data_IF_590916354282
#
_entry.id   IF_590916354282
#
_cell.length_a   1.000
_cell.length_b   1.000
_cell.length_c   1.000
_cell.angle_alpha   90.00
_cell.angle_beta   90.00
_cell.angle_gamma   90.00
#
_symmetry.space_group_name_H-M   'P 1'
#
loop_
_entity.id
_entity.type
_entity.pdbx_description
1 polymer ?
#
# COMPACT_ATOMS: atom_id res chain seq x y z
N UNK A 1 -15.68 -6.64 10.11
CA UNK A 1 -15.70 -5.86 9.41
C UNK A 1 -15.45 -6.40 7.56
N UNK A 2 -16.99 -6.48 7.29
CA UNK A 2 -16.82 -6.93 5.56
C UNK A 2 -16.67 -5.57 4.56
N UNK A 3 -15.42 -5.43 4.63
CA UNK A 3 -15.18 -3.98 3.19
C UNK A 3 -15.71 -4.23 1.88
N UNK A 4 -16.13 -6.02 1.23
CA UNK A 4 -16.62 -5.78 0.27
C UNK A 4 -17.97 -5.13 0.02
N UNK A 5 -18.51 -4.75 1.11
CA UNK A 5 -20.09 -3.97 0.93
C UNK A 5 -19.80 -2.71 0.62
N UNK A 6 -18.80 -2.26 0.75
CA UNK A 6 -18.46 -0.60 0.96
C UNK A 6 -19.37 0.01 -0.36
N UNK A 7 -19.78 1.09 -0.51
CA UNK A 7 -19.68 2.06 -1.80
C UNK A 7 -18.32 2.31 -1.96
N UNK A 8 -18.15 2.33 -3.13
CA UNK A 8 -16.65 3.08 -3.76
C UNK A 8 -16.33 4.49 -2.88
N UNK A 9 -16.83 5.06 -2.56
CA UNK A 9 -16.82 6.60 -1.71
C UNK A 9 -16.72 6.47 -0.26
N UNK A 10 -17.47 5.41 0.10
CA UNK A 10 -17.02 4.85 1.69
C UNK A 10 -15.63 4.37 1.68
N UNK A 11 -15.19 3.41 0.54
CA UNK A 11 -13.96 2.80 0.59
C UNK A 11 -12.84 3.71 0.29
N UNK A 12 -12.68 4.75 -0.42
CA UNK A 12 -12.22 5.65 -0.79
C UNK A 12 -11.70 6.79 0.48
N UNK A 13 -12.64 7.24 1.14
CA UNK A 13 -12.26 7.49 2.38
C UNK A 13 -11.52 7.00 3.78
N UNK A 14 -12.09 5.85 3.68
CA UNK A 14 -11.60 4.99 4.82
C UNK A 14 -10.16 4.19 3.84
N UNK A 15 -9.61 4.37 3.07
CA UNK A 15 -8.28 4.24 2.13
C UNK A 15 -7.43 5.46 2.37
N UNK A 16 -7.56 6.51 1.92
CA UNK A 16 -7.14 8.16 2.56
C UNK A 16 -7.31 8.06 4.02
N UNK A 17 -7.60 7.79 4.85
CA UNK A 17 -7.91 7.55 6.23
C UNK A 17 -6.67 6.88 7.16
N UNK A 18 -7.21 5.28 6.10
CA UNK A 18 -5.66 4.22 6.50
C UNK A 18 -4.11 5.01 6.16
N UNK A 19 -4.42 5.35 4.95
CA UNK A 19 -2.96 6.01 4.41
C UNK A 19 -2.20 7.09 5.47
N UNK A 20 -3.03 8.45 5.89
CA UNK A 20 -2.81 9.05 6.97
C UNK A 20 -2.01 8.34 8.08
N UNK A 21 -2.98 7.68 9.13
CA UNK A 21 -2.73 6.79 10.03
C UNK A 21 -1.51 6.14 9.62
N UNK A 22 -0.81 5.46 8.51
CA UNK A 22 0.22 5.15 8.30
C UNK A 22 1.55 6.09 8.14
N UNK A 23 1.14 7.08 7.60
CA UNK A 23 2.31 8.53 7.47
C UNK A 23 2.91 9.07 8.73
N UNK A 24 1.56 8.86 9.40
CA UNK A 24 1.88 9.79 10.50
C UNK A 24 2.08 8.71 12.09
N UNK A 25 2.03 7.41 12.02
CA UNK A 25 2.59 7.01 12.60
C UNK A 25 3.86 6.92 13.56
N UNK A 26 4.51 6.24 14.07
CA UNK A 26 6.05 6.40 14.79
C UNK A 26 6.33 4.89 14.64
N UNK A 27 5.26 4.05 14.65
CA UNK A 27 5.73 2.63 14.44
C UNK A 27 6.83 1.99 13.69
N UNK A 28 7.25 1.24 14.01
CA UNK A 28 8.29 0.68 12.84
C UNK A 28 8.41 -0.22 12.00
N UNK A 29 7.98 -0.12 10.71
CA UNK A 29 7.78 -1.20 9.87
C UNK A 29 8.85 -1.85 9.62
N UNK A 30 8.73 -3.56 9.36
CA UNK A 30 9.80 -4.39 8.91
C UNK A 30 9.46 -3.69 7.43
N UNK A 31 10.65 -3.80 6.30
CA UNK A 31 10.60 -3.58 5.25
C UNK A 31 9.97 -3.95 4.00
N UNK A 32 9.22 -5.30 4.12
CA UNK A 32 8.73 -6.05 3.29
C UNK A 32 6.92 -5.02 3.44
N UNK A 33 6.80 -5.04 4.54
CA UNK A 33 5.50 -4.06 4.87
C UNK A 33 5.20 -3.04 4.72
N UNK A 34 6.74 -2.01 4.95
CA UNK A 34 6.87 -1.14 3.99
C UNK A 34 6.19 -1.10 2.37
N UNK A 35 7.26 -1.95 1.95
CA UNK A 35 6.93 -2.44 0.09
C UNK A 35 5.56 -2.42 0.00
N UNK A 36 5.11 -3.80 0.45
CA UNK A 36 3.57 -3.79 0.40
C UNK A 36 2.43 -2.54 0.58
N UNK A 37 2.79 -1.55 1.62
CA UNK A 37 2.04 -0.44 1.41
C UNK A 37 2.32 0.46 0.18
N UNK A 38 3.65 0.58 -0.02
CA UNK A 38 4.16 1.46 -1.69
C UNK A 38 2.59 0.71 -2.72
N UNK A 39 3.33 -0.43 -2.38
CA UNK A 39 2.22 -1.34 -4.01
C UNK A 39 1.04 -1.34 -3.83
N UNK A 40 0.40 -1.63 -2.91
CA UNK A 40 -1.10 -1.37 -2.74
C UNK A 40 -1.69 0.09 -3.25
N UNK A 41 -0.69 0.97 -2.60
CA UNK A 41 -1.58 2.03 -2.67
C UNK A 41 -1.14 2.67 -3.78
N UNK A 42 0.50 2.86 -4.74
CA UNK A 42 0.52 2.95 -6.32
C UNK A 42 -0.98 2.35 -6.86
N UNK A 43 -1.07 1.24 -6.72
CA UNK A 43 -2.12 0.55 -7.32
C UNK A 43 -3.04 1.08 -7.64
N UNK A 44 -3.59 1.30 -5.99
CA UNK A 44 -5.09 1.61 -5.80
C UNK A 44 -5.05 3.21 -6.38
N UNK A 45 -4.17 3.91 -6.77
CA UNK A 45 -4.21 5.36 -7.50
C UNK A 45 -3.85 4.95 -8.95
N UNK A 46 -3.77 4.24 -9.21
CA UNK A 46 -3.67 3.59 -10.78
C UNK A 46 -2.70 4.61 -11.51
N UNK A 47 -1.33 4.81 -10.58
CA UNK A 47 -0.15 5.05 -10.81
C UNK A 47 0.98 4.02 -10.80
N UNK A 48 0.82 3.36 -11.94
CA UNK A 48 1.97 1.74 -12.55
C UNK A 48 3.50 2.88 -12.92
N UNK A 49 3.12 3.69 -12.72
CA UNK A 49 4.81 4.55 -13.80
C UNK A 49 6.05 4.21 -13.34
N UNK A 50 6.47 3.15 -13.03
CA UNK A 50 7.68 2.76 -12.75
C UNK A 50 8.53 3.49 -13.65
N UNK A 51 9.05 4.61 -13.53
CA UNK A 51 10.42 4.64 -14.52
C UNK A 51 11.69 4.14 -14.21
N UNK A 52 11.51 3.29 -14.63
CA UNK A 52 12.70 2.47 -14.13
C UNK A 52 13.63 2.98 -15.32
N UNK A 53 14.85 3.77 -14.44
CA UNK A 53 16.01 4.21 -15.43
C UNK A 53 17.05 2.78 -15.27
N UNK A 54 17.76 2.39 -15.91
CA UNK A 54 18.46 1.30 -16.44
C UNK A 54 20.13 2.45 -16.23
N UNK A 55 20.49 2.60 -14.91
CA UNK A 55 21.88 2.92 -15.14
C UNK A 55 22.87 1.77 -14.19
N UNK A 56 24.37 2.02 -14.27
CA UNK A 56 25.02 1.02 -13.21
C UNK A 56 24.43 0.64 -11.62
N UNK A 57 24.25 -0.49 -11.12
CA UNK A 57 24.24 -1.08 -10.14
C UNK A 57 24.56 -0.16 -8.63
N UNK A 58 23.67 0.60 -8.17
CA UNK A 58 23.55 1.22 -7.10
C UNK A 58 22.65 0.75 -6.08
N UNK A 59 22.34 1.35 -4.70
CA UNK A 59 21.60 1.29 -3.48
C UNK A 59 20.29 1.73 -3.94
N UNK A 60 19.89 2.42 -4.89
CA UNK A 60 19.05 3.08 -5.54
C UNK A 60 18.53 2.02 -6.56
N UNK A 61 19.04 1.24 -7.52
CA UNK A 61 18.63 0.58 -8.36
C UNK A 61 18.37 -0.94 -7.24
N UNK A 62 18.69 -1.09 -6.67
CA UNK A 62 18.24 -2.53 -5.69
C UNK A 62 16.52 -2.13 -4.63
N UNK A 63 16.46 -0.87 -4.41
CA UNK A 63 15.32 -0.18 -3.81
C UNK A 63 14.18 -0.29 -4.82
N UNK A 64 15.01 -0.05 -5.91
CA UNK A 64 13.65 0.29 -7.36
C UNK A 64 13.41 -1.40 -7.35
N UNK A 65 14.14 -2.24 -7.83
CA UNK A 65 13.99 -3.80 -8.01
C UNK A 65 13.43 -4.30 -6.43
N UNK A 66 13.03 -3.89 -5.61
CA UNK A 66 12.38 -4.34 -4.56
C UNK A 66 10.75 -4.15 -4.84
N UNK A 67 10.69 -2.01 -5.28
CA UNK A 67 9.48 -1.34 -5.36
C UNK A 67 8.96 -2.51 -6.68
N UNK A 68 9.71 -2.79 -7.46
CA UNK A 68 8.71 -3.01 -8.94
C UNK A 68 8.67 -4.61 -8.87
N UNK A 69 9.31 -5.38 -7.65
CA UNK A 69 8.89 -6.77 -7.45
C UNK A 69 7.79 -6.72 -6.81
N UNK A 70 7.64 -6.17 -5.59
CA UNK A 70 5.83 -5.17 -4.91
C UNK A 70 4.89 -5.21 -5.72
N UNK A 71 5.64 -3.97 -6.67
CA UNK A 71 4.25 -3.88 -7.54
C UNK A 71 4.03 -5.08 -8.84
N UNK A 72 5.13 -5.55 -9.00
CA UNK A 72 4.36 -6.91 -9.91
C UNK A 72 3.51 -8.00 -8.81
N UNK A 73 3.71 -8.23 -7.75
CA UNK A 73 3.26 -9.08 -6.99
C UNK A 73 1.70 -8.63 -6.29
N UNK A 74 1.82 -7.38 -6.74
CA UNK A 74 -0.21 -6.98 -6.90
C UNK A 74 -1.03 -6.70 -7.70
N UNK A 75 -0.14 -6.70 -9.31
CA UNK A 75 -0.95 -7.16 -10.35
C UNK A 75 -1.83 -7.66 -10.54
N UNK A 76 -1.92 -9.19 -9.48
CA UNK A 76 -3.25 -9.79 -9.66
C UNK A 76 -4.61 -9.05 -9.35
N UNK A 77 -4.53 -8.20 -8.67
CA UNK A 77 -5.49 -6.89 -8.21
C UNK A 77 -6.30 -6.09 -8.44
N UNK A 78 -7.51 -6.40 -8.41
CA UNK A 78 -8.07 -4.80 -8.57
C UNK A 78 -7.53 -3.73 -8.33
N UNK A 79 -8.16 -2.25 -8.27
CA UNK A 79 -7.98 -0.97 -7.59
C UNK A 79 -8.29 -0.90 -6.26
N UNK A 80 -9.93 -1.62 -6.06
CA UNK A 80 -10.54 -1.96 -5.47
C UNK A 80 -10.35 -3.02 -4.21
N UNK A 81 -9.86 -4.07 -4.72
CA UNK A 81 -9.14 -4.73 -4.03
C UNK A 81 -7.54 -4.42 -2.97
N UNK A 82 -6.41 -3.62 -3.78
CA UNK A 82 -5.77 -3.42 -3.36
C UNK A 82 -5.91 -1.91 -2.47
N UNK A 83 -7.12 -1.05 -2.61
CA UNK A 83 -7.73 -0.30 -1.30
C UNK A 83 -7.97 -0.99 -0.08
N UNK A 84 -8.91 -2.38 -0.46
CA UNK A 84 -9.12 -3.21 0.57
C UNK A 84 -7.79 -3.96 1.39
N UNK A 85 -6.94 -4.40 0.84
CA UNK A 85 -5.72 -4.86 1.55
C UNK A 85 -4.59 -4.00 1.89
N UNK A 86 -4.62 -2.41 1.69
CA UNK A 86 -4.32 -1.51 2.62
C UNK A 86 -4.65 -0.98 3.62
N UNK A 87 -6.19 -1.13 3.50
CA UNK A 87 -6.81 -0.75 5.19
C UNK A 87 -6.44 -2.32 5.92
N UNK A 88 -6.33 -3.40 5.47
CA UNK A 88 -6.51 -4.76 6.30
C UNK A 88 -5.23 -4.77 6.53
N UNK A 89 -3.86 -4.42 5.85
CA UNK A 89 -2.73 -4.03 6.47
C UNK A 89 -2.49 -2.96 7.57
N UNK A 90 -2.98 -1.72 6.91
CA UNK A 90 -3.17 -0.97 8.10
C UNK A 90 -3.65 -1.13 9.79
N UNK A 91 -4.54 -1.79 9.60
CA UNK A 91 -5.61 -2.45 11.04
C UNK A 91 -4.77 -3.25 11.30
N UNK A 92 -4.02 -4.48 10.62
CA UNK A 92 -3.20 -5.60 11.24
C UNK A 92 -2.00 -4.61 11.85
N UNK A 93 -1.36 -4.06 11.59
CA UNK A 93 -0.13 -3.08 11.86
C UNK A 93 0.19 -1.77 12.87
N UNK A 94 -1.10 -1.38 12.93
CA UNK A 94 -1.47 0.25 13.63
C UNK A 94 -2.03 -0.38 14.87
N UNK A 95 -3.10 -1.29 14.98
CA UNK A 95 -4.04 -1.34 15.91
C UNK A 95 -4.64 -1.10 16.83
N UNK A 96 -4.53 -0.08 18.23
CA UNK A 96 -5.31 0.59 18.28
C UNK A 96 -5.30 2.22 17.94
N UNK A 97 -4.26 2.75 16.81
CA UNK A 97 -4.32 3.75 16.14
C UNK A 97 -4.95 3.79 15.14
N UNK A 98 -5.06 2.24 14.22
CA UNK A 98 -6.53 2.54 13.35
C UNK A 98 -7.25 1.10 13.36
N UNK A 99 -8.25 1.57 14.68
CA UNK A 99 -9.31 0.96 15.17
C UNK A 99 -10.25 0.98 14.41
N UNK A 100 -11.20 -0.17 12.88
CA UNK A 100 -12.28 0.06 12.35
C UNK A 100 -13.36 -0.94 13.70
N UNK A 101 -13.96 -0.41 14.81
CA UNK A 101 -15.41 -0.35 15.29
C UNK A 101 -16.30 -1.57 14.22
#
# INVERSE_FOLDING_TARGET
MDLNSYSEQDLDQLFELAYNKVSETHLKFPQDVLLYFYAYYKHAKNESDLKVIQNPINEEQLVNAFKANAMFQVKKFSERESKIKYIKLAQRHLGDEFSLK
#
